data_IF_776582903466
#
_entry.id   IF_776582903466
#
_cell.length_a   1.000
_cell.length_b   1.000
_cell.length_c   1.000
_cell.angle_alpha   90.00
_cell.angle_beta   90.00
_cell.angle_gamma   90.00
#
_symmetry.space_group_name_H-M   'P 1'
#
loop_
_entity.id
_entity.type
_entity.pdbx_description
1 polymer ?
#
# COMPACT_ATOMS: atom_id res chain seq x y z
N UNK A 1 -49.72 0.22 -21.69
CA UNK A 1 -48.92 0.63 -22.22
C UNK A 1 -47.65 0.90 -20.94
N UNK A 2 -46.60 -0.43 -21.28
CA UNK A 2 -44.96 0.27 -21.20
C UNK A 2 -44.68 1.42 -22.04
N UNK A 3 -43.63 2.13 -21.50
CA UNK A 3 -42.74 1.98 -20.33
C UNK A 3 -41.45 2.37 -21.04
N UNK A 4 -40.63 3.65 -20.25
CA UNK A 4 -39.47 3.71 -20.40
C UNK A 4 -38.68 4.28 -18.84
N UNK A 5 -37.83 3.08 -18.28
CA UNK A 5 -36.67 3.11 -17.71
C UNK A 5 -35.48 3.02 -18.66
N UNK A 6 -34.48 4.39 -18.70
CA UNK A 6 -33.53 4.57 -19.57
C UNK A 6 -32.47 5.28 -18.83
N UNK A 7 -31.50 4.47 -18.39
CA UNK A 7 -30.49 5.77 -18.56
C UNK A 7 -29.49 6.62 -17.41
N UNK A 8 -29.25 5.69 -16.10
CA UNK A 8 -28.23 6.27 -15.54
C UNK A 8 -26.67 6.13 -15.47
N UNK A 9 -26.63 5.14 -16.53
CA UNK A 9 -25.46 4.02 -16.86
C UNK A 9 -24.52 4.97 -18.22
N UNK A 10 -25.29 5.53 -19.33
CA UNK A 10 -24.54 5.44 -20.12
C UNK A 10 -24.15 7.15 -19.95
N UNK A 11 -24.38 8.12 -18.80
CA UNK A 11 -23.85 9.29 -18.29
C UNK A 11 -22.69 9.45 -17.79
N UNK A 12 -22.61 7.97 -17.16
CA UNK A 12 -21.09 8.28 -16.47
C UNK A 12 -20.23 7.67 -16.97
N UNK A 13 -20.56 6.54 -18.09
CA UNK A 13 -19.38 6.55 -19.16
C UNK A 13 -19.11 7.45 -20.32
N UNK A 14 -20.04 8.23 -20.84
CA UNK A 14 -19.86 9.52 -21.17
C UNK A 14 -18.95 10.68 -20.51
N UNK A 15 -19.09 10.52 -19.77
CA UNK A 15 -18.37 11.76 -18.33
C UNK A 15 -16.65 10.83 -18.34
N UNK A 16 -16.74 9.98 -18.04
CA UNK A 16 -15.45 9.40 -17.65
C UNK A 16 -14.77 9.29 -19.20
N UNK A 17 -15.14 9.10 -20.09
CA UNK A 17 -14.61 9.44 -21.77
C UNK A 17 -14.71 10.87 -21.94
N UNK A 18 -15.13 11.69 -21.47
CA UNK A 18 -15.10 13.14 -21.79
C UNK A 18 -14.10 13.64 -20.77
N UNK A 19 -14.04 12.94 -19.61
CA UNK A 19 -12.79 13.97 -19.00
C UNK A 19 -11.22 13.48 -18.82
N UNK A 20 -11.45 12.04 -19.53
CA UNK A 20 -10.40 11.07 -19.84
C UNK A 20 -9.57 12.35 -21.22
N UNK A 21 -10.52 12.41 -22.27
CA UNK A 21 -10.18 13.62 -23.54
C UNK A 21 -9.51 14.36 -23.32
N UNK A 22 -10.45 15.83 -22.18
CA UNK A 22 -10.12 16.77 -21.69
C UNK A 22 -8.75 16.16 -20.96
N UNK A 23 -8.16 15.26 -20.13
CA UNK A 23 -6.86 15.53 -19.63
C UNK A 23 -5.76 15.09 -20.36
N UNK A 24 -5.89 14.24 -21.32
CA UNK A 24 -5.14 14.20 -22.60
C UNK A 24 -4.59 15.24 -23.66
N UNK A 25 -5.95 16.32 -24.01
CA UNK A 25 -5.66 17.22 -24.86
C UNK A 25 -5.53 18.54 -23.67
N UNK A 26 -5.14 18.65 -22.42
CA UNK A 26 -4.54 19.21 -21.53
C UNK A 26 -3.26 19.16 -21.57
N UNK A 27 -3.06 17.66 -21.50
CA UNK A 27 -1.17 17.06 -21.13
C UNK A 27 -0.67 17.49 -23.03
N UNK A 28 -1.31 17.89 -23.80
CA UNK A 28 -0.23 17.84 -24.86
C UNK A 28 -0.17 19.43 -25.33
N UNK A 29 -0.37 20.22 -24.65
CA UNK A 29 -0.43 22.08 -24.54
C UNK A 29 0.83 22.25 -23.57
N UNK A 30 1.44 21.50 -23.10
CA UNK A 30 2.37 21.85 -21.98
C UNK A 30 3.89 22.01 -22.74
N UNK A 31 3.98 21.31 -23.73
CA UNK A 31 5.49 21.58 -24.77
C UNK A 31 5.50 22.37 -25.54
N UNK A 32 5.34 23.90 -25.79
CA UNK A 32 5.29 24.90 -25.93
C UNK A 32 5.06 26.35 -25.31
N UNK A 33 6.65 27.05 -24.85
CA UNK A 33 6.53 28.73 -25.43
C UNK A 33 7.53 28.61 -23.68
N UNK A 34 9.00 29.11 -24.54
CA UNK A 34 9.77 29.96 -23.78
C UNK A 34 11.12 30.25 -23.88
N UNK A 35 11.57 30.79 -25.10
CA UNK A 35 12.97 31.25 -25.25
C UNK A 35 13.29 32.12 -24.72
N UNK A 36 14.28 32.44 -24.85
CA UNK A 36 14.98 34.11 -24.26
C UNK A 36 15.45 34.01 -22.31
N UNK A 37 16.40 34.00 -22.28
CA UNK A 37 17.29 34.79 -22.69
C UNK A 37 18.76 34.18 -21.48
N UNK A 38 20.09 34.83 -22.54
CA UNK A 38 21.34 33.84 -21.60
C UNK A 38 21.79 34.46 -20.72
N UNK A 39 22.64 33.88 -19.45
CA UNK A 39 23.88 34.42 -19.12
C UNK A 39 24.93 33.00 -19.08
N UNK A 40 26.20 33.59 -19.11
CA UNK A 40 27.49 32.58 -19.12
C UNK A 40 27.50 31.94 -18.05
N UNK A 41 28.36 31.29 -17.89
CA UNK A 41 29.05 30.58 -17.05
C UNK A 41 29.89 28.82 -17.32
N UNK A 42 30.99 28.66 -17.58
CA UNK A 42 31.85 27.16 -17.39
C UNK A 42 31.62 25.86 -17.97
N UNK A 43 32.57 25.68 -18.67
CA UNK A 43 32.89 24.51 -19.26
C UNK A 43 33.59 23.56 -18.13
N UNK A 44 32.85 22.43 -18.23
CA UNK A 44 34.19 21.30 -18.37
C UNK A 44 33.52 19.80 -18.37
N UNK A 45 33.83 19.06 -19.12
CA UNK A 45 33.28 17.41 -19.31
C UNK A 45 34.41 16.55 -18.24
N UNK A 46 33.28 15.68 -17.85
CA UNK A 46 34.13 14.31 -17.54
C UNK A 46 32.79 13.76 -16.76
N UNK A 47 32.40 12.70 -18.08
CA UNK A 47 31.90 11.66 -18.44
C UNK A 47 32.31 10.42 -17.50
N UNK A 48 31.49 10.28 -16.32
CA UNK A 48 31.24 8.93 -15.52
C UNK A 48 30.27 8.64 -15.58
N UNK A 49 29.87 7.40 -16.57
CA UNK A 49 29.48 6.31 -16.72
C UNK A 49 29.67 5.10 -15.76
N UNK A 50 29.55 5.00 -14.46
CA UNK A 50 29.76 4.32 -13.52
C UNK A 50 28.16 3.77 -13.08
N UNK A 51 27.63 3.19 -13.96
CA UNK A 51 26.47 2.37 -13.77
C UNK A 51 26.63 0.70 -14.66
N UNK A 52 27.78 0.74 -15.38
CA UNK A 52 27.78 -0.59 -16.32
C UNK A 52 28.41 -1.63 -15.87
N UNK A 53 28.83 -1.64 -14.51
CA UNK A 53 29.99 -2.44 -13.81
C UNK A 53 29.42 -2.69 -12.09
N UNK A 54 28.33 -3.44 -11.71
CA UNK A 54 28.24 -4.99 -10.63
C UNK A 54 27.50 -5.97 -11.34
N UNK A 55 27.73 -7.42 -12.07
CA UNK A 55 28.60 -7.83 -10.90
C UNK A 55 27.88 -8.71 -11.26
N UNK A 56 27.92 -9.80 -12.41
CA UNK A 56 27.10 -11.07 -13.02
C UNK A 56 28.09 -12.27 -12.49
N UNK A 57 28.40 -13.01 -11.48
CA UNK A 57 28.95 -14.15 -11.00
C UNK A 57 28.40 -14.61 -9.70
N UNK A 58 27.47 -15.87 -9.30
CA UNK A 58 28.25 -17.02 -9.18
C UNK A 58 27.37 -17.80 -8.63
N UNK A 59 26.87 -18.96 -8.78
CA UNK A 59 26.01 -20.15 -8.16
C UNK A 59 24.80 -20.12 -7.36
N UNK A 60 23.50 -20.17 -8.65
CA UNK A 60 22.46 -21.59 -8.13
C UNK A 60 22.23 -22.06 -9.09
N UNK A 61 22.61 -22.62 -10.53
CA UNK A 61 22.00 -23.49 -11.59
C UNK A 61 21.13 -24.63 -10.68
N UNK A 62 19.89 -23.97 -10.41
CA UNK A 62 18.95 -25.33 -9.86
C UNK A 62 18.43 -25.70 -11.26
N UNK A 63 18.49 -26.69 -11.61
CA UNK A 63 17.91 -27.06 -13.11
C UNK A 63 16.78 -26.81 -13.02
N UNK A 64 15.98 -26.08 -13.89
CA UNK A 64 14.40 -25.78 -14.17
C UNK A 64 13.75 -26.75 -14.81
N UNK A 65 13.90 -27.78 -14.61
CA UNK A 65 12.85 -28.59 -15.16
C UNK A 65 11.32 -28.32 -15.15
N UNK A 66 11.38 -27.63 -16.57
CA UNK A 66 10.01 -27.34 -16.60
C UNK A 66 8.99 -27.93 -16.47
N UNK A 67 8.08 -28.00 -14.76
CA UNK A 67 6.24 -29.11 -14.75
C UNK A 67 5.73 -28.74 -15.64
N UNK A 68 5.77 -27.86 -16.82
CA UNK A 68 4.87 -27.71 -18.04
C UNK A 68 5.28 -28.57 -19.34
N UNK A 69 6.39 -29.00 -19.42
CA UNK A 69 6.81 -29.69 -20.58
C UNK A 69 5.85 -31.55 -20.98
N UNK A 70 5.15 -30.72 -21.79
CA UNK A 70 3.85 -31.97 -22.39
C UNK A 70 4.87 -33.02 -22.90
N UNK A 71 4.77 -34.31 -22.13
CA UNK A 71 5.65 -35.48 -22.53
C UNK A 71 4.49 -35.99 -23.42
N UNK A 72 3.92 -35.99 -24.38
CA UNK A 72 2.94 -36.57 -25.34
C UNK A 72 3.23 -38.39 -24.83
N UNK A 73 2.10 -38.31 -23.72
CA UNK A 73 1.89 -40.13 -22.98
C UNK A 73 1.12 -40.50 -24.23
N UNK A 74 1.82 -41.07 -25.33
CA UNK A 74 1.84 -42.31 -25.99
C UNK A 74 2.05 -43.77 -24.72
N UNK A 75 1.04 -44.18 -23.89
CA UNK A 75 1.06 -45.38 -23.38
C UNK A 75 -0.28 -45.97 -23.79
N UNK A 76 0.24 -47.35 -24.63
CA UNK A 76 -0.89 -48.45 -25.01
C UNK A 76 -0.93 -49.42 -23.72
N UNK A 77 -1.53 -49.26 -22.75
CA UNK A 77 -1.83 -50.03 -21.97
C UNK A 77 -3.16 -49.69 -21.06
N UNK A 78 -4.39 -49.83 -21.44
CA UNK A 78 -5.33 -50.02 -20.29
C UNK A 78 -5.95 -51.63 -20.44
N UNK A 79 -6.16 -52.24 -19.98
CA UNK A 79 -6.85 -53.59 -19.62
C UNK A 79 -8.13 -53.53 -19.79
N UNK A 80 -8.93 -53.98 -20.98
CA UNK A 80 -10.56 -53.92 -20.46
C UNK A 80 -10.52 -55.23 -19.61
N UNK A 81 -11.88 -55.33 -18.85
CA UNK A 81 -12.29 -55.80 -18.10
C UNK A 81 -13.67 -56.77 -18.73
N UNK A 82 -13.28 -58.11 -19.62
CA UNK A 82 -14.14 -58.94 -19.27
C UNK A 82 -14.49 -59.77 -18.06
N UNK A 83 -15.75 -60.17 -17.86
CA UNK A 83 -15.80 -61.74 -17.08
C UNK A 83 -16.83 -62.98 -17.88
N UNK A 84 -16.22 -63.54 -19.00
CA UNK A 84 -16.78 -64.61 -18.60
C UNK A 84 -17.10 -65.82 -18.00
N UNK A 85 -17.84 -66.50 -17.48
CA UNK A 85 -18.56 -67.80 -16.88
C UNK A 85 -20.11 -68.14 -17.07
N UNK A 86 -20.21 -68.78 -18.26
CA UNK A 86 -22.00 -69.70 -17.91
C UNK A 86 -21.89 -71.05 -16.87
N UNK A 87 -22.92 -71.69 -16.94
CA UNK A 87 -24.65 -71.67 -16.86
C UNK A 87 -24.72 -72.53 -15.12
N UNK A 88 -25.95 -72.01 -14.57
CA UNK A 88 -27.49 -72.58 -14.12
C UNK A 88 -27.05 -73.55 -13.10
N UNK A 89 -28.18 -73.89 -12.23
CA UNK A 89 -29.56 -74.25 -12.33
C UNK A 89 -30.30 -72.97 -11.40
N UNK A 90 -31.78 -73.22 -11.50
CA UNK A 90 -33.07 -73.37 -10.62
C UNK A 90 -32.75 -73.21 -9.46
N UNK A 91 -34.16 -72.15 -9.16
CA UNK A 91 -35.42 -72.09 -8.27
C UNK A 91 -36.46 -71.22 -8.72
N UNK A 92 -37.18 -71.84 -8.92
CA UNK A 92 -39.03 -71.77 -9.28
C UNK A 92 -39.83 -70.97 -7.39
N UNK A 93 -40.09 -70.06 -7.85
CA UNK A 93 -41.45 -69.79 -7.42
C UNK A 93 -42.59 -68.43 -7.54
N UNK A 94 -43.50 -68.30 -7.84
CA UNK A 94 -44.57 -67.86 -8.37
C UNK A 94 -45.05 -66.80 -6.74
N UNK A 95 -45.36 -65.50 -6.75
CA UNK A 95 -46.47 -64.47 -6.04
C UNK A 95 -46.60 -63.56 -7.21
N UNK A 96 -48.10 -63.81 -7.19
CA UNK A 96 -48.47 -62.47 -8.31
C UNK A 96 -49.20 -61.61 -7.55
N UNK A 97 -49.28 -60.52 -6.96
CA UNK A 97 -50.10 -59.46 -6.85
C UNK A 97 -49.43 -58.25 -6.08
N UNK A 98 -48.86 -56.96 -7.12
CA UNK A 98 -49.01 -55.69 -6.71
C UNK A 98 -47.74 -55.30 -7.84
N UNK A 99 -48.19 -55.40 -8.79
CA UNK A 99 -46.80 -55.37 -10.03
C UNK A 99 -46.91 -53.49 -10.08
N UNK A 100 -47.98 -52.33 -9.84
CA UNK A 100 -47.84 -51.59 -10.79
C UNK A 100 -47.05 -50.46 -10.05
N UNK A 101 -47.16 -50.20 -8.76
CA UNK A 101 -46.43 -49.49 -7.53
C UNK A 101 -44.80 -49.71 -7.50
N UNK A 102 -44.58 -50.76 -7.66
CA UNK A 102 -43.06 -51.33 -7.92
C UNK A 102 -42.21 -51.47 -8.91
N UNK A 103 -43.12 -51.18 -10.06
CA UNK A 103 -42.22 -50.89 -11.30
C UNK A 103 -41.59 -49.50 -11.60
N UNK A 104 -42.72 -48.69 -11.23
CA UNK A 104 -42.58 -47.09 -10.89
C UNK A 104 -41.78 -46.57 -9.77
N UNK A 105 -41.62 -47.43 -8.83
CA UNK A 105 -40.18 -47.29 -8.08
C UNK A 105 -39.12 -47.41 -8.02
N UNK A 106 -38.78 -48.62 -9.11
CA UNK A 106 -37.61 -49.13 -9.26
C UNK A 106 -37.11 -48.44 -10.82
N UNK A 107 -37.75 -47.81 -11.73
CA UNK A 107 -37.85 -46.64 -12.44
C UNK A 107 -37.36 -45.09 -11.91
N UNK A 108 -38.02 -45.28 -10.65
CA UNK A 108 -37.29 -43.96 -10.58
C UNK A 108 -36.05 -44.15 -9.75
N UNK A 109 -35.98 -44.81 -8.70
CA UNK A 109 -34.22 -44.63 -8.23
C UNK A 109 -33.39 -45.08 -9.19
N UNK A 110 -33.81 -45.98 -10.42
CA UNK A 110 -32.57 -45.90 -11.62
C UNK A 110 -32.68 -44.55 -12.08
N UNK A 111 -33.21 -43.77 -12.41
CA UNK A 111 -33.64 -42.29 -12.97
C UNK A 111 -32.87 -41.55 -11.80
N UNK A 112 -32.96 -41.35 -10.56
CA UNK A 112 -32.05 -40.74 -9.32
C UNK A 112 -30.96 -41.10 -9.63
N UNK A 113 -30.40 -42.64 -9.90
CA UNK A 113 -29.14 -42.92 -9.74
C UNK A 113 -28.62 -41.96 -10.94
N UNK A 114 -28.65 -42.16 -12.23
CA UNK A 114 -28.26 -41.23 -13.25
C UNK A 114 -28.34 -39.63 -12.95
N UNK A 115 -29.35 -39.04 -12.31
CA UNK A 115 -29.31 -38.01 -11.65
C UNK A 115 -28.27 -37.78 -11.45
N UNK A 116 -27.88 -38.46 -9.98
CA UNK A 116 -26.74 -38.36 -8.99
C UNK A 116 -25.47 -38.20 -9.54
N UNK A 117 -25.17 -39.23 -11.02
CA UNK A 117 -24.08 -39.18 -11.60
C UNK A 117 -23.77 -37.89 -12.31
N UNK A 118 -24.68 -37.76 -13.14
CA UNK A 118 -24.78 -35.91 -13.38
C UNK A 118 -24.51 -34.81 -12.49
N UNK A 119 -25.12 -35.01 -11.53
CA UNK A 119 -24.56 -33.88 -10.57
C UNK A 119 -23.82 -34.30 -10.19
N UNK A 120 -22.92 -35.13 -10.27
CA UNK A 120 -21.37 -35.73 -9.16
C UNK A 120 -20.26 -35.10 -10.28
N UNK A 121 -20.48 -35.37 -11.57
CA UNK A 121 -19.72 -34.91 -12.60
C UNK A 121 -20.11 -33.82 -13.10
N UNK A 122 -20.53 -33.33 -12.71
CA UNK A 122 -20.92 -31.66 -13.00
C UNK A 122 -20.33 -30.74 -11.93
N UNK A 123 -20.56 -31.17 -10.80
CA UNK A 123 -20.29 -30.48 -9.48
C UNK A 123 -18.59 -30.92 -10.04
N UNK A 124 -18.20 -31.82 -10.54
CA UNK A 124 -16.47 -32.26 -10.36
C UNK A 124 -15.68 -31.29 -10.86
N UNK A 125 -16.56 -30.91 -12.76
CA UNK A 125 -16.35 -29.96 -13.41
C UNK A 125 -16.12 -28.18 -12.94
N UNK A 126 -17.34 -28.38 -12.35
CA UNK A 126 -17.48 -26.70 -11.89
C UNK A 126 -16.37 -26.63 -10.62
N UNK A 127 -15.77 -27.70 -9.95
CA UNK A 127 -14.74 -27.48 -8.75
C UNK A 127 -13.56 -27.19 -9.44
N UNK A 128 -13.12 -27.90 -10.47
CA UNK A 128 -12.09 -27.69 -11.25
C UNK A 128 -11.76 -26.65 -11.86
N UNK A 129 -13.09 -25.86 -12.07
CA UNK A 129 -12.92 -24.50 -13.29
C UNK A 129 -12.72 -23.39 -11.50
N UNK A 130 -13.48 -23.77 -10.80
CA UNK A 130 -13.45 -22.40 -9.51
C UNK A 130 -11.90 -22.74 -8.90
N UNK A 131 -11.63 -24.19 -8.62
CA UNK A 131 -9.97 -24.28 -8.49
C UNK A 131 -8.96 -23.56 -8.71
N UNK A 132 -9.15 -23.49 -10.40
CA UNK A 132 -7.90 -22.39 -11.33
C UNK A 132 -8.60 -21.05 -11.13
N UNK A 133 -9.65 -20.90 -11.49
CA UNK A 133 -10.08 -18.91 -11.00
C UNK A 133 -9.50 -18.63 -9.76
N UNK A 134 -9.87 -19.72 -8.31
CA UNK A 134 -9.07 -19.06 -7.27
C UNK A 134 -7.75 -19.24 -7.17
N UNK A 135 -6.47 -19.64 -7.83
CA UNK A 135 -5.44 -19.16 -8.29
C UNK A 135 -4.95 -18.24 -8.62
N UNK A 136 -6.04 -18.05 -9.52
CA UNK A 136 -5.31 -16.67 -10.88
C UNK A 136 -5.72 -15.91 -10.04
N UNK A 137 -7.09 -15.60 -9.46
CA UNK A 137 -7.28 -14.27 -7.98
C UNK A 137 -6.25 -14.32 -6.81
N UNK A 138 -5.82 -15.05 -6.68
CA UNK A 138 -4.60 -15.10 -5.68
C UNK A 138 -3.24 -14.59 -6.45
N UNK A 139 -3.26 -15.00 -7.12
CA UNK A 139 -2.09 -14.01 -8.27
C UNK A 139 -2.13 -12.80 -8.31
N UNK A 140 -3.63 -12.63 -8.64
CA UNK A 140 -3.98 -11.10 -9.24
C UNK A 140 -3.74 -10.22 -8.05
N UNK A 141 -4.54 -10.49 -6.90
CA UNK A 141 -4.88 -10.16 -5.32
C UNK A 141 -2.72 -9.99 -5.09
N UNK A 142 -2.13 -10.86 -5.01
CA UNK A 142 -0.80 -10.90 -4.80
C UNK A 142 -0.21 -9.65 -5.44
N UNK A 143 -0.60 -9.13 -7.14
CA UNK A 143 0.68 -8.33 -7.86
C UNK A 143 0.21 -6.68 -6.86
N UNK A 144 -1.76 -6.93 -6.99
CA UNK A 144 -2.05 -5.58 -7.23
C UNK A 144 -1.85 -5.09 -5.51
N UNK A 145 -1.58 -6.24 -4.41
CA UNK A 145 -1.22 -5.85 -2.95
C UNK A 145 0.42 -5.31 -2.97
N UNK A 146 1.46 -6.12 -4.14
CA UNK A 146 2.57 -5.24 -3.91
C UNK A 146 2.85 -4.36 -4.56
N UNK A 147 2.08 -3.68 -5.50
CA UNK A 147 1.41 -1.96 -6.16
C UNK A 147 1.49 -1.31 -5.13
N UNK A 148 -0.07 -1.07 -4.65
CA UNK A 148 -0.31 -0.71 -3.41
C UNK A 148 0.96 -0.68 -1.94
N UNK A 149 1.41 -1.30 -1.98
CA UNK A 149 2.48 -1.52 -0.67
C UNK A 149 3.87 -1.21 -1.57
N UNK A 150 3.63 -1.13 -2.36
CA UNK A 150 5.11 0.16 -3.11
C UNK A 150 5.10 1.48 -3.43
N UNK A 151 3.45 1.78 -3.06
CA UNK A 151 3.00 3.24 -3.68
C UNK A 151 2.43 3.79 -2.13
N UNK A 152 1.99 3.09 -1.43
CA UNK A 152 2.15 3.23 0.41
C UNK A 152 3.52 3.27 0.53
N UNK A 153 4.36 2.59 0.60
CA UNK A 153 6.14 3.07 1.01
C UNK A 153 6.56 4.28 0.32
N UNK A 154 6.16 4.41 -0.70
CA UNK A 154 6.71 5.64 -1.25
C UNK A 154 6.50 7.07 -0.88
N UNK A 155 4.97 6.87 -0.51
CA UNK A 155 4.28 7.97 0.25
C UNK A 155 4.92 8.21 1.45
N UNK A 156 4.95 7.20 2.38
CA UNK A 156 5.25 7.04 3.94
C UNK A 156 6.54 7.21 3.84
N UNK A 157 7.74 7.43 2.52
CA UNK A 157 8.96 7.89 2.73
C UNK A 157 8.78 9.57 2.40
N UNK A 158 8.12 9.89 1.64
CA UNK A 158 8.00 11.38 1.27
C UNK A 158 7.59 12.39 2.63
N UNK A 159 6.49 11.67 3.44
CA UNK A 159 6.28 12.20 4.85
C UNK A 159 7.15 12.22 5.70
N UNK A 160 8.00 11.11 6.06
CA UNK A 160 8.84 10.96 6.56
C UNK A 160 10.16 12.37 6.66
N UNK A 161 10.01 12.59 5.49
CA UNK A 161 10.84 13.89 4.92
C UNK A 161 10.62 14.99 5.31
N UNK A 162 9.20 15.30 5.09
CA UNK A 162 8.91 16.62 5.44
C UNK A 162 8.56 16.41 6.86
N UNK A 163 8.34 15.56 7.84
CA UNK A 163 8.47 15.43 9.38
C UNK A 163 9.59 15.93 9.91
N UNK A 164 11.14 15.13 9.13
CA UNK A 164 12.57 15.66 9.60
C UNK A 164 12.30 16.97 8.96
N UNK A 165 12.36 17.97 8.21
CA UNK A 165 12.26 19.16 7.63
C UNK A 165 11.30 20.06 8.90
N UNK A 166 10.11 19.65 8.56
CA UNK A 166 9.77 20.55 9.74
C UNK A 166 9.62 20.14 11.54
N UNK A 167 10.15 19.28 11.76
CA UNK A 167 11.40 18.88 13.21
C UNK A 167 12.64 19.96 13.09
N UNK A 168 13.17 20.04 12.43
CA UNK A 168 14.55 20.68 12.29
C UNK A 168 14.22 21.83 11.73
N UNK A 169 13.28 22.37 11.25
CA UNK A 169 12.35 23.89 11.06
C UNK A 169 12.02 24.62 12.42
N UNK A 170 11.54 23.48 13.19
CA UNK A 170 10.99 23.90 14.98
C UNK A 170 12.26 24.05 15.57
N UNK A 171 12.83 22.81 15.78
CA UNK A 171 14.53 23.19 16.28
C UNK A 171 15.17 24.75 16.09
N UNK A 172 15.62 25.37 15.19
CA UNK A 172 15.95 25.85 14.87
C UNK A 172 15.72 27.43 15.21
N UNK A 173 13.72 27.17 15.11
CA UNK A 173 13.13 28.13 15.73
C UNK A 173 12.97 28.40 17.14
N UNK A 174 12.90 27.33 17.83
CA UNK A 174 13.08 27.01 19.25
C UNK A 174 14.86 27.97 19.81
N UNK A 175 15.94 27.25 19.06
CA UNK A 175 16.88 27.93 19.49
C UNK A 175 17.03 29.21 19.12
N UNK A 176 17.09 30.42 18.39
CA UNK A 176 16.86 31.04 17.64
C UNK A 176 16.17 31.87 18.99
N UNK A 177 15.12 31.61 19.75
CA UNK A 177 14.17 32.07 20.60
C UNK A 177 15.02 31.83 22.06
N UNK A 178 15.36 30.79 22.17
CA UNK A 178 16.19 30.28 23.52
C UNK A 178 17.67 31.15 24.01
N UNK A 179 17.95 31.46 22.51
CA UNK A 179 19.36 32.36 22.40
C UNK A 179 19.30 33.80 22.96
N UNK A 180 18.25 34.67 21.99
CA UNK A 180 17.35 35.38 22.44
C UNK A 180 16.92 36.03 23.85
N UNK A 181 16.52 34.75 24.04
CA UNK A 181 16.15 35.07 25.50
C UNK A 181 17.02 34.83 26.54
N UNK A 182 17.96 33.71 26.46
CA UNK A 182 19.51 33.93 27.51
C UNK A 182 20.54 35.73 27.25
N UNK A 183 20.32 36.18 26.00
CA UNK A 183 21.02 36.94 25.86
C UNK A 183 20.27 38.18 26.65
N UNK A 184 18.64 38.18 26.70
CA UNK A 184 17.68 39.34 27.18
C UNK A 184 18.36 39.09 28.60
N UNK A 185 18.31 38.10 29.40
CA UNK A 185 18.66 37.73 30.36
C UNK A 185 19.99 37.70 31.25
N UNK A 186 20.98 37.71 30.59
CA UNK A 186 22.12 38.34 31.02
C UNK A 186 22.48 39.79 30.98
N UNK A 187 21.62 40.31 30.36
CA UNK A 187 21.39 41.94 30.05
C UNK A 187 20.90 42.38 31.15
N UNK A 188 20.13 41.82 31.52
CA UNK A 188 18.82 41.98 32.67
C UNK A 188 19.82 41.74 34.01
N UNK A 189 20.44 40.38 34.21
CA UNK A 189 21.17 40.00 35.37
C UNK A 189 22.40 41.45 35.53
N UNK A 190 22.75 42.02 34.49
CA UNK A 190 24.02 42.73 34.16
C UNK A 190 23.75 44.13 34.98
N UNK A 191 22.47 44.52 34.19
CA UNK A 191 21.68 45.26 34.60
C UNK A 191 21.07 45.54 36.76
N UNK A 192 20.68 44.42 37.19
CA UNK A 192 20.49 44.30 38.20
C UNK A 192 21.56 44.24 39.14
N UNK A 193 22.65 43.64 38.80
CA UNK A 193 24.09 43.69 39.41
C UNK A 193 24.92 45.31 39.86
N UNK A 194 24.55 46.51 38.69
CA UNK A 194 25.16 47.41 38.49
C UNK A 194 23.38 48.27 39.74
N UNK A 195 22.60 47.34 39.49
CA UNK A 195 21.59 48.36 40.42
C UNK A 195 21.87 47.96 41.88
N UNK A 196 22.15 46.84 42.25
CA UNK A 196 22.63 45.94 43.59
C UNK A 196 23.70 46.91 44.21
N UNK A 197 24.67 46.97 43.46
CA UNK A 197 25.96 47.69 44.11
C UNK A 197 25.81 48.90 44.09
N UNK A 198 24.72 49.91 43.27
CA UNK A 198 24.49 51.14 43.81
C UNK A 198 23.89 51.48 45.40
N UNK A 199 22.96 50.27 45.42
CA UNK A 199 21.71 50.52 46.38
C UNK A 199 22.81 50.04 47.72
N UNK A 200 23.12 49.03 47.88
CA UNK A 200 24.64 48.12 48.83
C UNK A 200 25.17 49.69 48.91
N UNK A 201 25.75 49.96 48.26
CA UNK A 201 26.71 51.66 48.63
C UNK A 201 26.08 52.43 49.11
N UNK A 202 24.96 52.93 49.39
CA UNK A 202 23.28 53.51 49.35
C UNK A 202 23.15 53.60 50.86
N UNK A 203 23.08 52.24 50.88
CA UNK A 203 22.61 51.31 52.10
C UNK A 203 23.81 51.72 53.50
N UNK A 204 24.84 51.41 52.92
CA UNK A 204 25.75 51.33 53.81
C UNK A 204 26.12 52.45 54.31
N UNK A 205 26.26 53.61 53.25
CA UNK A 205 26.06 55.31 53.75
C UNK A 205 24.87 55.57 55.04
N UNK A 206 23.99 55.21 54.91
CA UNK A 206 22.29 55.64 55.25
C UNK A 206 22.85 54.87 56.60
N UNK A 207 23.56 53.46 56.97
CA UNK A 207 23.67 53.01 58.23
C UNK A 207 24.95 53.90 59.06
N UNK A 208 25.94 54.23 57.97
CA UNK A 208 26.58 54.73 58.43
C UNK A 208 26.17 56.48 59.71
N UNK A 209 25.55 57.02 58.44
CA UNK A 209 24.64 57.89 58.97
C UNK A 209 23.89 57.77 60.20
N UNK A 210 23.28 56.83 60.62
CA UNK A 210 22.73 56.43 61.58
C UNK A 210 23.55 56.15 62.78
N UNK A 211 24.50 55.56 62.36
CA UNK A 211 25.40 55.66 63.65
C UNK A 211 26.04 56.48 64.03
N UNK A 212 26.08 57.65 63.09
CA UNK A 212 27.03 58.78 63.59
C UNK A 212 26.13 59.97 63.68
N UNK A 213 24.68 59.65 63.88
CA UNK A 213 23.17 60.12 64.24
C UNK A 213 23.42 61.70 63.08
N UNK A 214 23.99 61.86 62.21
CA UNK A 214 24.56 63.42 61.53
C UNK A 214 23.45 62.76 59.82
N UNK A 215 22.38 63.84 59.79
CA UNK A 215 21.74 64.08 59.00
C UNK A 215 22.14 63.58 57.27
N UNK A 216 21.64 63.68 55.79
CA UNK A 216 22.12 63.50 54.81
C UNK A 216 22.47 64.91 54.26
N UNK A 217 23.31 65.00 53.81
CA UNK A 217 23.56 66.56 53.43
C UNK A 217 22.87 66.44 51.93
N UNK A 218 21.88 67.63 51.83
CA UNK A 218 21.28 68.45 50.27
C UNK A 218 22.45 68.53 49.33
N UNK A 219 22.41 67.54 48.57
CA UNK A 219 23.10 67.87 47.26
C UNK A 219 22.37 67.57 46.27
N UNK A 220 21.78 68.39 44.55
CA UNK A 220 21.06 68.38 44.14
C UNK A 220 22.12 67.54 42.95
N UNK A 221 21.36 66.51 41.92
CA UNK A 221 21.37 65.72 41.59
C UNK A 221 20.39 65.45 40.25
N UNK A 222 20.55 66.56 39.23
CA UNK A 222 20.02 66.39 38.06
C UNK A 222 21.46 66.10 36.62
#
# INVERSE_FOLDING_TARGET
MAGEGANLSDQNFTSMSTEFSALVLAGSSIDNNSNYDNIEGTNNINGNNNLARIGEEDQMLEEETNPLAIVADNNPFDPVPSPRREPHPGASSAATGGGDQSEVSVQRVKREEVESKISAWQNGKVAKINNRFKREDAIINGWEGAQVSKASSWMKKVERKLEEKRARALEKMQNDVAKARRKAEERRASAEAKRGTKVARVLEVANLMRAVGRAPVKRSFF
#
